data_IF_847821234004
#
_entry.id   IF_847821234004
#
_cell.length_a   1.000
_cell.length_b   1.000
_cell.length_c   1.000
_cell.angle_alpha   90.00
_cell.angle_beta   90.00
_cell.angle_gamma   90.00
#
_symmetry.space_group_name_H-M   'P 1'
#
loop_
_entity.id
_entity.type
_entity.pdbx_description
1 polymer ?
#
# COMPACT_ATOMS: atom_id res chain seq x y z
N UNK A 1 -22.13 -4.19 -66.76
CA UNK A 1 -22.74 -3.18 -66.99
C UNK A 1 -22.07 -2.05 -66.04
N UNK A 2 -21.11 -1.08 -66.93
CA UNK A 2 -20.50 0.16 -66.23
C UNK A 2 -21.58 1.24 -65.35
N UNK A 3 -20.77 1.78 -64.37
CA UNK A 3 -21.46 2.92 -63.73
C UNK A 3 -20.45 3.63 -62.90
N UNK A 4 -19.63 4.36 -63.86
CA UNK A 4 -18.90 5.50 -63.33
C UNK A 4 -19.62 6.97 -62.29
N UNK A 5 -18.86 7.39 -61.34
CA UNK A 5 -19.13 8.10 -60.64
C UNK A 5 -17.98 9.29 -61.06
N UNK A 6 -18.34 10.16 -61.75
CA UNK A 6 -17.24 11.63 -61.56
C UNK A 6 -16.93 12.38 -60.20
N UNK A 7 -15.74 12.13 -60.01
CA UNK A 7 -15.68 13.24 -59.04
C UNK A 7 -15.59 14.87 -59.67
N UNK A 8 -16.35 15.74 -58.63
CA UNK A 8 -16.57 17.11 -58.98
C UNK A 8 -15.63 17.61 -58.35
N UNK A 9 -14.54 18.32 -58.91
CA UNK A 9 -13.13 19.08 -58.18
C UNK A 9 -13.95 20.72 -58.29
N UNK A 10 -14.10 21.09 -56.97
CA UNK A 10 -14.53 22.62 -56.77
C UNK A 10 -13.29 23.36 -55.95
N UNK A 11 -12.70 23.83 -56.95
CA UNK A 11 -11.19 24.92 -57.03
C UNK A 11 -11.63 26.71 -55.52
N UNK A 12 -10.93 26.00 -54.53
CA UNK A 12 -11.17 27.49 -54.08
C UNK A 12 -9.75 28.24 -54.00
N UNK A 13 -10.04 29.53 -54.63
CA UNK A 13 -9.00 30.59 -54.91
C UNK A 13 -8.76 31.08 -52.85
N UNK A 14 -7.19 31.57 -52.49
CA UNK A 14 -7.34 31.53 -51.15
C UNK A 14 -6.17 32.77 -51.50
N UNK A 15 -7.21 34.27 -51.27
CA UNK A 15 -6.01 34.95 -51.26
C UNK A 15 -5.37 34.99 -49.97
N UNK A 16 -4.60 36.21 -50.18
CA UNK A 16 -3.45 36.37 -49.02
C UNK A 16 -3.84 36.77 -47.54
N UNK A 17 -5.12 36.77 -47.58
CA UNK A 17 -5.27 37.41 -46.01
C UNK A 17 -6.15 36.46 -44.96
N UNK A 18 -6.14 35.41 -45.34
CA UNK A 18 -6.91 34.11 -44.51
C UNK A 18 -5.90 33.30 -44.09
N UNK A 19 -4.94 33.06 -44.08
CA UNK A 19 -3.72 32.25 -43.05
C UNK A 19 -3.50 32.83 -41.92
N UNK A 20 -3.47 34.44 -41.29
CA UNK A 20 -3.25 34.84 -40.54
C UNK A 20 -4.31 34.66 -39.32
N UNK A 21 -5.59 34.39 -39.46
CA UNK A 21 -6.66 33.93 -38.42
C UNK A 21 -6.96 32.76 -38.18
N UNK A 22 -6.42 31.92 -38.83
CA UNK A 22 -6.70 30.17 -38.75
C UNK A 22 -5.55 29.73 -37.83
N UNK A 23 -4.49 30.88 -37.64
CA UNK A 23 -3.23 30.17 -37.11
C UNK A 23 -3.83 30.70 -35.36
N UNK A 24 -4.24 31.98 -35.34
CA UNK A 24 -4.67 32.39 -34.28
C UNK A 24 -5.50 31.67 -33.57
N UNK A 25 -6.23 30.76 -34.15
CA UNK A 25 -8.18 29.63 -33.78
C UNK A 25 -6.69 28.44 -32.93
N UNK A 26 -6.00 28.04 -33.90
CA UNK A 26 -5.43 26.99 -33.62
C UNK A 26 -4.46 27.01 -32.58
N UNK A 27 -3.89 28.00 -32.12
CA UNK A 27 -3.22 28.87 -31.17
C UNK A 27 -3.61 28.78 -29.72
N UNK A 28 -5.25 28.74 -29.93
CA UNK A 28 -6.35 29.06 -28.96
C UNK A 28 -6.65 28.32 -28.55
N UNK A 29 -7.25 27.25 -29.32
CA UNK A 29 -7.37 25.84 -28.99
C UNK A 29 -6.45 24.94 -28.72
N UNK A 30 -5.37 24.89 -29.03
CA UNK A 30 -3.98 24.44 -28.44
C UNK A 30 -3.93 24.83 -26.69
N UNK A 31 -4.06 26.08 -26.67
CA UNK A 31 -3.99 26.62 -25.15
C UNK A 31 -5.07 26.17 -24.40
N UNK A 32 -6.35 26.07 -24.70
CA UNK A 32 -7.32 25.87 -23.90
C UNK A 32 -7.36 24.49 -23.70
N UNK A 33 -6.57 23.62 -24.58
CA UNK A 33 -7.03 22.02 -23.89
C UNK A 33 -5.55 21.73 -23.23
N UNK A 34 -4.89 22.70 -23.34
CA UNK A 34 -3.83 22.52 -22.07
C UNK A 34 -4.27 22.89 -20.84
N UNK A 35 -4.99 23.79 -20.93
CA UNK A 35 -5.17 23.93 -19.46
C UNK A 35 -6.63 23.60 -19.07
N UNK A 36 -7.22 22.30 -19.68
CA UNK A 36 -8.75 21.87 -19.09
C UNK A 36 -8.19 20.67 -18.84
N UNK A 37 -6.85 20.81 -18.82
CA UNK A 37 -6.39 18.76 -18.00
C UNK A 37 -6.14 19.06 -16.55
N UNK A 38 -6.35 20.36 -16.15
CA UNK A 38 -5.67 20.55 -14.64
C UNK A 38 -7.08 20.81 -13.82
N UNK A 39 -8.31 20.77 -14.82
CA UNK A 39 -9.29 20.77 -13.75
C UNK A 39 -9.65 19.65 -13.06
N UNK A 40 -9.65 19.66 -11.64
CA UNK A 40 -9.41 18.60 -11.08
C UNK A 40 -10.59 17.49 -11.46
N UNK A 41 -10.09 16.64 -12.15
CA UNK A 41 -11.25 15.37 -11.59
C UNK A 41 -12.48 15.46 -10.63
N UNK A 42 -13.37 15.80 -11.49
CA UNK A 42 -14.23 15.87 -9.38
C UNK A 42 -14.25 14.32 -9.52
N UNK A 43 -14.29 14.15 -8.02
CA UNK A 43 -14.04 12.62 -7.44
C UNK A 43 -15.56 11.90 -7.48
N UNK A 44 -15.36 11.05 -8.04
CA UNK A 44 -16.38 9.84 -8.09
C UNK A 44 -16.67 8.98 -7.09
N UNK A 45 -17.94 9.28 -6.21
CA UNK A 45 -18.24 8.85 -4.97
C UNK A 45 -17.67 7.04 -5.03
N UNK A 46 -16.61 6.94 -4.18
CA UNK A 46 -16.10 5.80 -4.07
C UNK A 46 -14.76 5.38 -3.93
N UNK A 47 -14.01 6.63 -5.70
CA UNK A 47 -12.81 6.38 -5.53
C UNK A 47 -12.12 7.18 -4.12
N UNK A 48 -11.34 6.28 -3.97
CA UNK A 48 -10.13 6.97 -2.83
C UNK A 48 -8.55 7.13 -3.47
N UNK A 49 -8.52 8.42 -3.02
CA UNK A 49 -7.34 9.27 -3.98
C UNK A 49 -6.25 8.92 -3.26
N UNK A 50 -5.71 8.34 -1.81
CA UNK A 50 -4.56 8.31 -0.96
C UNK A 50 -5.23 7.24 0.48
N UNK A 51 -4.34 5.96 0.18
CA UNK A 51 -4.57 5.30 1.60
C UNK A 51 -3.20 4.87 1.88
N UNK A 52 -3.08 5.35 3.44
CA UNK A 52 -1.61 4.78 4.06
C UNK A 52 -1.27 3.44 3.94
N UNK A 53 -0.01 3.16 3.21
CA UNK A 53 0.90 2.09 3.40
C UNK A 53 0.06 1.27 1.57
N UNK A 54 -0.57 1.98 1.07
CA UNK A 54 -0.75 1.56 -0.28
C UNK A 54 0.03 2.82 -1.14
N UNK A 55 1.18 2.52 -2.25
CA UNK A 55 1.65 3.11 -3.26
C UNK A 55 0.49 3.67 -4.14
N UNK A 56 0.74 5.02 -4.61
CA UNK A 56 -0.61 5.42 -5.25
C UNK A 56 -0.73 5.00 -6.33
N UNK A 57 0.02 4.40 -7.17
CA UNK A 57 -0.17 3.72 -8.31
C UNK A 57 -0.39 2.52 -8.25
N UNK A 58 -0.54 1.81 -7.28
CA UNK A 58 -1.37 0.56 -6.80
C UNK A 58 -2.43 0.64 -6.35
N UNK A 59 -2.90 1.91 -5.76
CA UNK A 59 -4.42 2.52 -5.02
C UNK A 59 -4.90 2.67 -5.95
N UNK A 60 -4.26 3.58 -7.68
CA UNK A 60 -4.59 3.44 -8.66
C UNK A 60 -5.50 2.41 -9.29
N UNK A 61 -4.50 1.07 -9.42
CA UNK A 61 -5.10 0.11 -10.38
C UNK A 61 -5.59 -0.59 -9.07
N UNK A 62 -6.24 -0.31 -8.09
CA UNK A 62 -7.11 -1.34 -7.44
C UNK A 62 -8.26 -0.20 -7.54
N UNK A 63 -8.82 0.88 -7.81
CA UNK A 63 -9.65 1.75 -7.91
C UNK A 63 -10.31 1.55 -9.60
N UNK A 64 -8.69 1.25 -10.90
CA UNK A 64 -9.24 1.26 -11.90
C UNK A 64 -9.48 -0.18 -12.13
N UNK A 65 -9.18 -1.32 -11.56
CA UNK A 65 -10.05 -2.41 -11.83
C UNK A 65 -11.19 -2.58 -11.41
N UNK A 66 -11.78 -1.85 -10.31
CA UNK A 66 -13.09 -1.96 -9.56
C UNK A 66 -13.76 -0.56 -10.91
N UNK A 67 -13.81 0.14 -11.44
CA UNK A 67 -14.47 0.72 -12.85
C UNK A 67 -14.43 0.00 -13.75
N UNK A 68 -13.58 -0.96 -14.04
CA UNK A 68 -13.26 -1.56 -15.24
C UNK A 68 -14.05 -3.15 -14.79
N UNK A 69 -14.35 -3.37 -14.31
CA UNK A 69 -15.01 -4.95 -13.78
C UNK A 69 -16.78 -5.14 -14.08
N UNK A 70 -17.43 -3.94 -14.34
CA UNK A 70 -18.42 -3.93 -14.66
C UNK A 70 -18.55 -4.65 -16.05
N UNK A 71 -17.32 -3.80 -17.25
CA UNK A 71 -17.57 -4.75 -18.56
C UNK A 71 -17.04 -6.02 -18.67
N UNK A 72 -16.18 -6.70 -17.84
CA UNK A 72 -15.70 -7.83 -17.85
C UNK A 72 -16.80 -9.05 -17.11
N UNK A 73 -17.16 -8.38 -16.51
CA UNK A 73 -18.07 -9.24 -15.51
C UNK A 73 -19.38 -8.68 -14.87
N UNK A 74 -20.13 -8.25 -15.80
CA UNK A 74 -21.35 -7.25 -15.50
C UNK A 74 -22.68 -7.96 -14.28
N UNK A 75 -22.27 -9.15 -14.47
CA UNK A 75 -23.24 -10.27 -13.01
C UNK A 75 -21.90 -9.86 -11.61
N UNK A 76 -21.17 -9.15 -11.74
CA UNK A 76 -20.10 -9.04 -10.24
C UNK A 76 -20.94 -7.64 -9.96
N UNK A 77 -21.59 -7.98 -8.52
CA UNK A 77 -21.51 -6.80 -7.84
C UNK A 77 -20.75 -6.40 -6.55
N UNK A 78 -20.43 -5.40 -5.88
CA UNK A 78 -20.07 -5.29 -4.58
C UNK A 78 -18.63 -5.20 -4.69
N UNK A 79 -17.71 -5.24 -5.37
CA UNK A 79 -16.14 -5.08 -5.54
C UNK A 79 -15.78 -3.86 -4.86
N UNK A 80 -14.94 -4.24 -3.67
CA UNK A 80 -14.24 -2.67 -3.52
C UNK A 80 -12.87 -2.65 -3.85
N UNK A 81 -12.27 -1.32 -3.64
CA UNK A 81 -10.79 -1.74 -3.83
C UNK A 81 -10.24 -1.95 -2.68
N UNK A 82 -10.87 -1.78 -1.75
CA UNK A 82 -10.53 -2.58 -0.40
C UNK A 82 -10.05 -3.84 -0.46
N UNK A 83 -10.58 -4.76 -0.50
CA UNK A 83 -10.98 -6.35 -1.22
C UNK A 83 -9.62 -6.49 -1.93
N UNK A 84 -9.61 -5.69 -2.77
CA UNK A 84 -8.47 -5.62 -3.55
C UNK A 84 -7.11 -5.54 -2.99
N UNK A 85 -7.15 -4.29 -1.99
CA UNK A 85 -5.84 -4.50 -1.55
C UNK A 85 -5.78 -5.06 -0.44
N UNK A 86 -6.97 -5.60 -0.04
CA UNK A 86 -6.10 -6.70 1.32
C UNK A 86 -6.01 -8.03 0.72
N UNK A 87 -5.87 -8.47 -0.36
CA UNK A 87 -5.10 -9.51 -1.34
C UNK A 87 -4.04 -8.78 -1.21
N UNK A 88 -3.88 -8.05 -1.67
CA UNK A 88 -2.27 -7.53 -1.99
C UNK A 88 -1.73 -7.31 -1.06
N UNK A 89 -1.91 -6.94 0.00
CA UNK A 89 -1.36 -6.79 1.49
C UNK A 89 -0.93 -8.28 1.97
N UNK A 90 -1.44 -9.82 1.67
CA UNK A 90 -1.45 -10.26 2.29
C UNK A 90 -0.22 -11.48 0.98
N UNK A 91 -0.48 -10.61 0.25
CA UNK A 91 0.25 -11.38 -1.26
C UNK A 91 1.77 -11.13 -1.32
N UNK A 92 1.79 -10.05 -1.29
CA UNK A 92 2.84 -8.77 -1.44
C UNK A 92 3.42 -8.06 -0.38
N UNK A 93 2.85 -7.38 0.55
CA UNK A 93 2.74 -6.31 1.66
C UNK A 93 2.90 -5.27 0.37
N UNK A 94 1.52 -5.11 -0.41
CA UNK A 94 1.82 -4.03 -1.52
C UNK A 94 2.94 -3.52 -2.32
N UNK A 95 3.31 -5.04 -3.06
CA UNK A 95 4.57 -5.00 -4.32
C UNK A 95 5.82 -4.37 -2.65
N UNK A 96 6.02 -4.31 -1.69
CA UNK A 96 7.09 -4.36 -0.87
C UNK A 96 8.35 -5.15 -1.24
N UNK A 97 9.64 -4.24 -1.56
CA UNK A 97 10.63 -4.33 -1.93
C UNK A 97 10.98 -3.69 -3.14
N UNK A 98 10.05 -3.67 -4.23
CA UNK A 98 10.05 -3.03 -5.34
C UNK A 98 9.15 -1.66 -5.73
N UNK A 99 10.08 -1.16 -6.52
CA UNK A 99 9.76 0.16 -7.24
C UNK A 99 8.55 -0.14 -8.12
N UNK A 100 7.40 1.00 -8.13
CA UNK A 100 6.37 0.92 -9.56
C UNK A 100 6.10 2.10 -9.95
N UNK A 101 6.48 1.98 -11.53
CA UNK A 101 6.62 2.60 -12.32
C UNK A 101 5.39 3.61 -12.99
N UNK A 102 5.05 4.07 -13.06
CA UNK A 102 3.74 5.26 -13.97
C UNK A 102 2.74 4.15 -14.50
N UNK A 103 3.17 3.84 -15.59
CA UNK A 103 2.67 2.60 -16.01
C UNK A 103 1.87 1.11 -15.58
N UNK A 104 2.51 0.86 -14.31
CA UNK A 104 2.26 0.11 -13.47
C UNK A 104 3.00 -1.32 -13.15
N UNK A 105 4.49 -0.87 -14.35
CA UNK A 105 5.55 -2.11 -14.04
C UNK A 105 5.99 -2.34 -12.94
N UNK A 106 6.45 -3.10 -12.18
CA UNK A 106 7.62 -3.62 -10.85
C UNK A 106 8.60 -3.78 -11.16
N UNK A 107 9.50 -3.43 -10.52
CA UNK A 107 10.89 -3.62 -10.50
C UNK A 107 12.00 -3.66 -8.89
N UNK A 108 12.54 -4.61 -8.66
CA UNK A 108 12.46 -5.76 -9.65
C UNK A 108 11.10 -6.96 -9.21
N UNK A 109 11.12 -7.86 -10.14
CA UNK A 109 9.63 -8.64 -10.80
C UNK A 109 9.63 -9.25 -9.20
N UNK A 110 8.32 -9.44 -8.96
CA UNK A 110 8.50 -9.98 -7.70
C UNK A 110 7.62 -11.63 -7.60
N UNK A 111 8.54 -12.43 -7.14
CA UNK A 111 8.48 -14.20 -7.50
C UNK A 111 8.13 -14.82 -5.96
N UNK A 112 7.33 -15.67 -5.78
CA UNK A 112 7.34 -16.41 -4.90
C UNK A 112 8.12 -17.54 -4.50
N UNK A 113 8.28 -18.19 -3.52
CA UNK A 113 9.00 -19.51 -3.64
C UNK A 113 9.15 -20.72 -4.73
N UNK A 114 9.92 -21.37 -4.92
CA UNK A 114 9.76 -22.16 -6.18
C UNK A 114 8.86 -23.26 -5.43
N UNK A 115 7.94 -23.95 -6.27
CA UNK A 115 7.35 -24.91 -5.83
C UNK A 115 7.36 -26.04 -6.07
N UNK A 116 8.40 -26.61 -5.13
CA UNK A 116 9.59 -28.20 -5.73
C UNK A 116 9.26 -29.38 -4.57
N UNK A 117 8.01 -28.79 -4.02
CA UNK A 117 7.80 -30.06 -2.85
C UNK A 117 9.03 -29.53 -1.45
N UNK A 118 9.53 -28.97 -1.61
CA UNK A 118 11.15 -29.30 -0.32
C UNK A 118 10.43 -28.61 1.01
N UNK A 119 9.41 -28.12 1.03
CA UNK A 119 8.67 -27.55 2.68
C UNK A 119 8.80 -25.92 2.36
N UNK A 120 9.62 -25.77 1.56
CA UNK A 120 9.88 -23.40 1.70
C UNK A 120 8.67 -23.46 1.70
N UNK A 121 7.91 -22.82 2.01
CA UNK A 121 6.74 -21.51 2.07
C UNK A 121 5.82 -22.84 2.31
N UNK A 122 5.66 -23.39 3.13
CA UNK A 122 4.59 -24.48 3.66
C UNK A 122 4.48 -25.57 2.21
N UNK A 123 5.19 -25.49 1.19
CA UNK A 123 4.82 -26.28 0.17
C UNK A 123 5.40 -27.51 -0.09
N UNK A 124 4.84 -28.71 0.26
CA UNK A 124 5.04 -30.18 0.53
C UNK A 124 4.99 -31.08 -0.88
N UNK A 125 4.17 -30.97 -2.47
CA UNK A 125 3.78 -30.97 -3.47
C UNK A 125 4.58 -30.26 -4.72
N UNK A 126 5.09 -30.83 -4.85
CA UNK A 126 5.89 -30.24 -6.29
C UNK A 126 4.80 -29.98 -7.59
N UNK A 127 4.88 -28.43 -7.67
CA UNK A 127 3.76 -27.92 -9.00
C UNK A 127 4.70 -27.66 -10.06
N UNK A 128 4.58 -28.35 -11.29
CA UNK A 128 5.57 -28.18 -12.26
C UNK A 128 4.96 -26.85 -13.11
N UNK A 129 5.47 -26.15 -14.18
CA UNK A 129 5.24 -25.68 -15.12
C UNK A 129 5.31 -26.50 -16.75
N UNK A 130 4.36 -26.80 -17.05
CA UNK A 130 4.05 -27.79 -17.94
C UNK A 130 4.20 -26.95 -19.28
N UNK A 131 4.43 -26.47 -19.77
CA UNK A 131 4.55 -25.28 -20.79
C UNK A 131 5.40 -24.22 -21.09
N UNK A 132 6.00 -23.98 -21.96
CA UNK A 132 7.04 -22.77 -22.12
C UNK A 132 6.65 -21.74 -21.89
N UNK A 133 5.42 -21.31 -22.17
CA UNK A 133 4.72 -20.17 -21.81
C UNK A 133 4.71 -19.85 -20.48
N UNK A 134 4.36 -21.11 -19.67
CA UNK A 134 4.41 -20.65 -17.89
C UNK A 134 5.57 -20.96 -17.65
N UNK A 135 7.01 -21.32 -18.23
CA UNK A 135 8.01 -20.90 -17.83
C UNK A 135 8.99 -19.81 -17.86
N UNK A 136 8.65 -19.10 -19.14
CA UNK A 136 8.98 -17.86 -19.37
C UNK A 136 8.01 -16.68 -18.32
N UNK A 137 6.98 -16.92 -18.31
CA UNK A 137 6.14 -16.12 -16.81
C UNK A 137 7.29 -15.87 -16.04
N UNK A 138 7.53 -17.00 -15.41
CA UNK A 138 8.10 -16.88 -14.14
C UNK A 138 9.61 -17.22 -13.93
N UNK A 139 10.35 -16.93 -14.81
CA UNK A 139 11.74 -16.79 -14.93
C UNK A 139 12.81 -18.30 -15.80
N UNK A 140 11.70 -18.91 -16.09
CA UNK A 140 12.58 -19.79 -16.65
C UNK A 140 12.63 -21.50 -15.42
N UNK A 141 11.95 -20.84 -14.73
CA UNK A 141 11.80 -22.17 -13.69
C UNK A 141 11.27 -23.36 -14.16
N UNK A 142 11.52 -24.84 -13.92
CA UNK A 142 10.89 -26.09 -14.48
C UNK A 142 10.16 -26.18 -13.40
N UNK A 143 9.84 -25.71 -11.76
CA UNK A 143 8.66 -26.17 -10.92
C UNK A 143 8.13 -24.54 -11.30
N UNK A 144 7.05 -24.21 -10.88
CA UNK A 144 5.71 -23.13 -10.98
C UNK A 144 6.79 -21.90 -9.80
N UNK A 145 6.32 -20.64 -9.73
CA UNK A 145 6.02 -20.06 -8.72
C UNK A 145 5.00 -18.73 -9.34
N UNK A 146 4.80 -18.74 -7.90
CA UNK A 146 3.46 -17.48 -7.86
C UNK A 146 4.36 -16.10 -8.16
N UNK A 147 3.77 -15.65 -8.68
CA UNK A 147 4.00 -14.24 -9.35
C UNK A 147 3.29 -12.80 -9.40
N UNK A 148 4.27 -12.17 -9.55
CA UNK A 148 3.55 -10.33 -9.26
C UNK A 148 2.96 -10.04 -8.00
N UNK A 149 2.73 -8.74 -7.79
CA UNK A 149 1.86 -8.14 -6.34
C UNK A 149 0.96 -8.65 -6.50
N UNK A 150 0.12 -9.56 -6.83
CA UNK A 150 -1.21 -10.80 -6.43
C UNK A 150 -0.81 -12.23 -6.29
N UNK A 151 0.46 -12.89 -6.51
CA UNK A 151 0.78 -13.64 -6.58
C UNK A 151 0.24 -14.63 -7.08
N UNK A 152 -0.40 -14.13 -8.51
CA UNK A 152 -0.85 -15.66 -9.80
C UNK A 152 0.36 -16.59 -10.16
N UNK A 153 -0.27 -18.12 -10.46
CA UNK A 153 0.11 -19.08 -10.81
C UNK A 153 0.17 -18.73 -12.12
N UNK A 154 1.24 -19.40 -13.13
CA UNK A 154 1.66 -19.11 -14.55
C UNK A 154 0.32 -19.86 -15.52
N UNK A 155 -0.21 -20.62 -14.80
CA UNK A 155 -1.24 -21.59 -15.60
C UNK A 155 -2.70 -20.82 -15.72
N UNK A 156 -2.96 -20.57 -14.09
CA UNK A 156 -4.02 -19.16 -13.82
C UNK A 156 -3.45 -17.70 -14.52
N UNK A 157 -2.70 -17.55 -14.77
CA UNK A 157 -2.36 -16.40 -15.13
C UNK A 157 -3.00 -16.32 -16.89
N UNK A 158 -1.94 -17.29 -17.60
CA UNK A 158 -2.13 -17.92 -18.85
C UNK A 158 -3.93 -17.76 -19.40
N UNK A 159 -4.58 -18.22 -18.81
CA UNK A 159 -5.98 -18.59 -18.60
C UNK A 159 -6.55 -17.20 -18.55
N UNK A 160 -6.45 -16.69 -17.04
CA UNK A 160 -7.54 -15.71 -16.50
C UNK A 160 -7.11 -14.07 -16.51
N UNK A 161 -5.45 -14.24 -17.11
CA UNK A 161 -4.78 -12.80 -16.99
C UNK A 161 -5.34 -11.59 -17.96
N UNK A 162 -5.85 -10.38 -17.38
CA UNK A 162 -6.43 -8.93 -18.14
C UNK A 162 -5.19 -8.31 -18.24
N UNK A 163 -5.70 -7.39 -19.33
CA UNK A 163 -4.74 -5.81 -19.76
C UNK A 163 -5.37 -4.98 -19.27
N UNK A 164 -5.35 -4.34 -17.77
CA UNK A 164 -5.96 -3.78 -16.64
C UNK A 164 -5.40 -1.99 -17.46
N UNK A 165 -4.05 -1.78 -18.03
CA UNK A 165 -3.67 -0.64 -17.98
C UNK A 165 -3.69 -0.41 -19.55
N UNK A 166 -4.29 -1.57 -20.51
CA UNK A 166 -4.60 -1.11 -21.77
C UNK A 166 -3.31 -1.36 -22.34
N UNK A 167 -2.45 -1.43 -22.66
CA UNK A 167 -0.88 -1.42 -23.49
C UNK A 167 -1.16 -2.70 -24.38
N UNK A 168 -1.93 -3.34 -24.64
CA UNK A 168 -1.80 -4.29 -25.49
C UNK A 168 -1.55 -6.06 -25.03
N UNK A 169 -0.50 -6.04 -23.59
CA UNK A 169 -0.23 -7.10 -23.17
C UNK A 169 -0.65 -7.71 -21.56
N UNK A 170 -0.57 -8.49 -21.13
CA UNK A 170 -1.14 -9.38 -19.95
C UNK A 170 0.05 -9.91 -19.32
N UNK A 171 0.49 -8.51 -18.59
CA UNK A 171 1.84 -9.10 -17.52
C UNK A 171 1.91 -8.96 -16.15
N UNK A 172 1.71 -10.25 -15.45
CA UNK A 172 1.72 -10.54 -13.97
C UNK A 172 2.50 -9.60 -13.33
N UNK A 173 3.76 -8.76 -13.88
CA UNK A 173 4.54 -7.88 -12.95
C UNK A 173 4.12 -6.49 -13.17
N UNK A 174 2.59 -6.10 -13.41
CA UNK A 174 2.06 -4.80 -14.01
C UNK A 174 1.11 -4.79 -12.88
N UNK A 175 0.93 -3.65 -12.11
CA UNK A 175 -0.28 -3.48 -11.06
C UNK A 175 -1.58 -3.53 -11.49
N UNK A 176 -1.52 -2.90 -12.17
CA UNK A 176 -3.14 -2.86 -13.02
C UNK A 176 -4.27 -3.94 -13.62
N UNK A 177 -2.46 -4.71 -14.53
CA UNK A 177 -2.86 -6.14 -15.27
C UNK A 177 -3.19 -7.10 -13.75
N UNK A 178 -2.58 -7.08 -12.68
CA UNK A 178 -2.45 -7.79 -11.66
C UNK A 178 -3.76 -7.59 -10.99
N UNK A 179 -3.82 -6.24 -11.03
CA UNK A 179 -5.56 -6.37 -9.72
C UNK A 179 -6.58 -6.31 -10.80
N UNK A 180 -6.89 -6.31 -12.15
CA UNK A 180 -7.81 -6.49 -12.87
C UNK A 180 -7.88 -8.03 -12.69
N UNK A 181 -6.89 -8.64 -13.02
CA UNK A 181 -6.88 -10.17 -12.90
C UNK A 181 -7.61 -10.40 -11.53
N UNK A 182 -7.12 -9.87 -10.77
CA UNK A 182 -7.70 -10.53 -9.19
C UNK A 182 -9.10 -10.46 -9.36
N UNK A 183 -9.60 -8.79 -9.82
CA UNK A 183 -11.16 -8.45 -9.62
C UNK A 183 -11.73 -9.50 -10.43
N UNK A 184 -11.50 -9.87 -11.47
CA UNK A 184 -12.28 -10.45 -12.46
C UNK A 184 -12.15 -12.35 -12.06
N UNK A 185 -11.15 -12.86 -11.34
CA UNK A 185 -10.70 -14.43 -10.58
C UNK A 185 -11.61 -14.35 -9.52
N UNK A 186 -11.80 -13.36 -8.37
CA UNK A 186 -12.94 -13.19 -7.42
C UNK A 186 -14.32 -13.27 -7.86
N UNK A 187 -14.47 -12.98 -9.03
CA UNK A 187 -15.71 -12.54 -9.43
C UNK A 187 -16.80 -14.41 -9.84
N UNK A 188 -15.64 -14.81 -10.40
CA UNK A 188 -15.60 -15.75 -11.34
C UNK A 188 -16.88 -15.86 -12.43
N UNK A 189 -17.29 -17.01 -13.07
CA UNK A 189 -17.93 -16.36 -14.11
C UNK A 189 -19.59 -16.57 -14.00
N UNK A 190 -19.96 -16.84 -12.90
CA UNK A 190 -21.06 -16.63 -12.24
C UNK A 190 -22.03 -15.34 -11.96
N UNK A 191 -22.80 -15.19 -11.44
CA UNK A 191 -23.26 -13.85 -10.70
C UNK A 191 -22.86 -14.15 -9.13
N UNK A 192 -22.59 -13.22 -8.71
CA UNK A 192 -21.28 -12.78 -7.87
C UNK A 192 -21.83 -11.31 -6.80
N UNK A 193 -22.39 -11.34 -5.67
CA UNK A 193 -22.80 -10.44 -4.99
C UNK A 193 -21.41 -10.26 -3.73
N UNK A 194 -20.48 -9.58 -4.40
CA UNK A 194 -19.35 -9.56 -2.82
C UNK A 194 -20.16 -8.42 -1.65
N UNK A 195 -20.92 -8.01 -1.84
CA UNK A 195 -21.47 -7.16 -0.67
C UNK A 195 -21.81 -8.45 0.35
N UNK A 196 -22.32 -9.52 0.01
CA UNK A 196 -22.64 -10.14 1.16
C UNK A 196 -21.41 -11.32 1.35
N UNK A 197 -21.31 -11.32 3.23
CA UNK A 197 -20.45 -12.02 3.62
C UNK A 197 -19.73 -13.19 3.23
N UNK A 198 -20.92 -14.28 2.90
CA UNK A 198 -20.81 -15.53 2.45
C UNK A 198 -20.37 -15.69 0.61
N UNK A 199 -20.49 -14.73 0.15
CA UNK A 199 -19.40 -14.34 -1.04
C UNK A 199 -18.72 -14.60 -1.24
N UNK A 200 -18.29 -13.60 -0.48
CA UNK A 200 -16.86 -12.80 -0.56
C UNK A 200 -16.05 -13.66 0.24
N UNK A 201 -16.41 -14.52 1.57
CA UNK A 201 -15.37 -15.51 1.79
C UNK A 201 -15.73 -16.56 1.13
N UNK A 202 -16.56 -17.21 0.00
CA UNK A 202 -16.49 -18.07 -1.09
C UNK A 202 -15.34 -17.67 -2.16
N UNK A 203 -15.90 -16.56 -2.32
CA UNK A 203 -14.81 -15.80 -3.48
C UNK A 203 -13.09 -15.74 -3.03
N UNK A 204 -13.00 -15.54 -2.07
CA UNK A 204 -11.42 -15.24 -1.56
C UNK A 204 -10.95 -16.96 -1.03
N UNK A 205 -11.75 -17.60 -0.90
CA UNK A 205 -11.46 -19.31 -1.02
C UNK A 205 -11.20 -20.21 -2.22
N UNK A 206 -11.85 -19.51 -3.31
CA UNK A 206 -11.76 -19.81 -4.56
C UNK A 206 -9.91 -19.25 -4.89
N UNK A 207 -9.78 -17.96 -4.16
CA UNK A 207 -8.21 -17.55 -4.98
C UNK A 207 -7.50 -18.27 -3.77
N UNK A 208 -7.62 -18.80 -2.66
CA UNK A 208 -6.48 -19.22 -2.06
C UNK A 208 -7.25 -20.37 -0.69
N UNK A 209 -7.12 -21.96 -1.07
CA UNK A 209 -7.99 -22.93 -0.46
C UNK A 209 -7.57 -22.85 1.15
N UNK A 210 -7.83 -22.11 2.04
CA UNK A 210 -7.03 -21.55 3.59
C UNK A 210 -8.31 -20.83 4.54
N UNK A 211 -8.44 -21.28 5.59
CA UNK A 211 -9.69 -20.23 6.01
C UNK A 211 -8.73 -19.40 6.76
N UNK A 212 -7.48 -19.55 7.26
CA UNK A 212 -6.76 -18.67 7.63
C UNK A 212 -6.27 -17.82 6.74
N UNK A 213 -6.41 -17.96 5.53
CA UNK A 213 -5.48 -16.96 4.70
C UNK A 213 -7.20 -16.08 4.10
N UNK A 214 -8.36 -16.75 4.75
CA UNK A 214 -9.72 -15.67 4.25
C UNK A 214 -9.70 -14.78 5.72
N UNK A 215 -9.59 -15.68 7.11
CA UNK A 215 -9.51 -14.67 7.76
C UNK A 215 -8.43 -13.62 8.06
N UNK A 216 -7.60 -13.79 7.39
CA UNK A 216 -6.42 -12.74 7.35
C UNK A 216 -6.48 -11.59 5.57
N UNK A 217 -6.78 -11.76 5.14
CA UNK A 217 -7.94 -11.19 3.85
C UNK A 217 -9.21 -10.24 4.14
N UNK A 218 -10.10 -10.79 5.54
CA UNK A 218 -10.96 -9.81 5.78
C UNK A 218 -10.81 -8.58 6.88
N UNK A 219 -9.75 -9.52 7.77
CA UNK A 219 -8.94 -8.49 8.76
C UNK A 219 -8.08 -7.49 8.14
N UNK A 220 -7.67 -7.20 6.93
CA UNK A 220 -7.05 -6.40 5.91
C UNK A 220 -8.47 -5.65 5.34
N UNK A 221 -9.24 -6.17 5.46
CA UNK A 221 -10.29 -5.51 3.91
C UNK A 221 -10.85 -4.27 5.44
N UNK A 222 -11.15 -5.18 6.43
CA UNK A 222 -11.93 -4.20 7.42
C UNK A 222 -11.07 -2.67 7.68
N UNK A 223 -9.75 -3.23 7.75
CA UNK A 223 -8.78 -1.98 7.71
C UNK A 223 -8.78 -1.14 6.86
N UNK A 224 -8.90 -1.60 5.60
CA UNK A 224 -8.86 -0.72 4.55
C UNK A 224 -9.96 0.14 4.51
N UNK A 225 -11.43 -0.36 4.58
CA UNK A 225 -12.80 -0.10 4.69
C UNK A 225 -12.38 1.14 5.16
N UNK A 226 -12.56 0.63 6.50
CA UNK A 226 -12.13 2.27 7.55
C UNK A 226 -11.43 3.29 6.98
N UNK A 227 -9.96 2.99 6.72
CA UNK A 227 -8.71 3.85 5.85
C UNK A 227 -10.20 4.47 4.79
N UNK A 228 -10.06 4.17 4.20
CA UNK A 228 -11.38 4.51 3.16
C UNK A 228 -12.73 5.44 3.62
N UNK A 229 -13.15 4.80 4.27
CA UNK A 229 -14.32 5.99 4.75
C UNK A 229 -13.86 7.00 5.47
N UNK A 230 -12.54 6.99 6.02
CA UNK A 230 -12.15 7.98 6.31
C UNK A 230 -11.59 9.07 5.33
N UNK A 231 -11.50 8.46 4.29
CA UNK A 231 -10.40 9.25 3.19
C UNK A 231 -11.63 9.39 1.82
N UNK A 232 -12.67 8.92 1.89
CA UNK A 232 -14.26 9.43 0.98
C UNK A 232 -14.87 10.92 1.49
N UNK A 233 -15.12 10.68 2.95
CA UNK A 233 -16.07 11.69 3.50
C UNK A 233 -15.80 12.95 3.49
N UNK A 234 -14.74 13.24 3.14
CA UNK A 234 -14.12 14.63 2.94
C UNK A 234 -13.74 15.53 4.22
N UNK A 235 -14.00 14.48 5.64
CA UNK A 235 -13.69 14.75 7.22
C UNK A 235 -12.17 14.18 7.44
N UNK A 236 -11.43 14.39 6.86
CA UNK A 236 -10.13 14.18 8.35
C UNK A 236 -10.77 13.45 9.08
N UNK A 237 -10.23 12.31 9.61
CA UNK A 237 -9.99 12.00 10.85
C UNK A 237 -9.35 13.07 11.41
N UNK A 238 -10.25 13.69 12.68
CA UNK A 238 -9.73 14.94 12.93
C UNK A 238 -8.19 14.96 13.25
N UNK A 239 -7.35 15.83 12.55
CA UNK A 239 -6.24 15.59 13.15
C UNK A 239 -5.32 15.06 12.15
N UNK A 240 -5.21 14.04 11.47
CA UNK A 240 -4.33 13.62 10.64
C UNK A 240 -4.07 13.42 9.36
N UNK A 241 -2.82 14.25 8.91
CA UNK A 241 -2.48 14.52 7.51
C UNK A 241 -2.24 13.40 6.57
N UNK A 242 -1.92 12.96 5.52
CA UNK A 242 -2.09 11.79 4.91
C UNK A 242 -0.52 11.46 5.13
N UNK A 243 0.22 12.42 5.54
CA UNK A 243 2.08 11.79 6.26
C UNK A 243 1.57 10.78 7.10
N UNK A 244 0.96 11.27 8.06
CA UNK A 244 0.77 11.03 9.86
C UNK A 244 -0.59 9.58 9.68
N UNK A 245 -1.08 9.42 8.15
CA UNK A 245 -1.83 8.43 8.06
C UNK A 245 -0.54 7.11 7.85
N UNK A 246 0.60 7.37 6.84
CA UNK A 246 1.44 6.86 6.40
C UNK A 246 2.17 6.23 7.12
N UNK A 247 2.30 6.95 8.32
CA UNK A 247 3.09 6.52 9.63
C UNK A 247 2.88 5.53 9.92
N UNK A 248 1.14 6.03 10.85
CA UNK A 248 0.61 5.03 11.39
C UNK A 248 0.22 3.64 10.58
N UNK A 249 -0.44 3.96 9.24
CA UNK A 249 0.01 2.17 8.89
C UNK A 249 1.13 1.61 8.06
N UNK A 250 2.26 2.50 8.56
CA UNK A 250 3.73 1.53 8.48
C UNK A 250 4.13 0.83 9.85
N UNK A 251 3.19 1.08 11.05
CA UNK A 251 3.31 0.67 12.45
C UNK A 251 2.64 0.17 12.85
N UNK A 252 1.43 -0.10 12.00
CA UNK A 252 0.41 -0.87 12.24
C UNK A 252 0.30 -2.55 11.61
N UNK A 253 1.78 -1.93 9.83
CA UNK A 253 2.24 -3.43 9.28
C UNK A 253 3.33 -4.26 10.58
N UNK A 254 3.84 -3.40 11.06
CA UNK A 254 4.84 -4.48 11.73
C UNK A 254 4.01 -4.78 13.55
N UNK A 255 3.31 -3.95 13.57
CA UNK A 255 2.13 -4.70 14.83
C UNK A 255 1.41 -5.95 14.13
N UNK A 256 1.21 -6.24 13.32
CA UNK A 256 0.33 -7.17 12.76
C UNK A 256 1.44 -8.43 12.42
N UNK A 257 2.56 -7.90 11.77
CA UNK A 257 3.80 -9.27 11.58
C UNK A 257 4.52 -9.64 13.03
N UNK A 258 3.70 -8.85 14.29
CA UNK A 258 3.88 -9.38 15.60
C UNK A 258 5.74 -9.36 15.95
N UNK A 259 6.30 -8.11 14.72
CA UNK A 259 7.93 -7.97 15.32
C UNK A 259 7.83 -7.98 16.41
N UNK A 260 9.10 -8.67 17.13
CA UNK A 260 9.14 -8.48 18.64
C UNK A 260 10.55 -6.83 18.41
N UNK A 261 10.61 -6.38 19.89
CA UNK A 261 11.37 -5.18 20.41
C UNK A 261 13.07 -5.62 20.77
N UNK A 262 13.52 -5.16 19.72
CA UNK A 262 15.01 -5.68 20.18
C UNK A 262 15.91 -4.29 20.47
N UNK A 263 16.56 -3.84 21.19
CA UNK A 263 17.20 -2.97 21.68
C UNK A 263 18.25 -2.54 21.39
N UNK A 264 18.20 -1.27 20.19
CA UNK A 264 18.91 -0.45 19.39
C UNK A 264 18.75 -0.94 17.72
N UNK A 265 17.75 -2.30 17.89
CA UNK A 265 17.50 -2.60 16.60
C UNK A 265 16.04 -1.77 15.89
N UNK A 266 16.16 -1.70 14.19
CA UNK A 266 15.66 -1.28 13.14
C UNK A 266 15.81 0.14 13.16
N UNK A 267 15.43 0.44 11.56
CA UNK A 267 15.93 1.49 11.56
C UNK A 267 15.05 1.62 10.00
N UNK A 268 15.59 2.84 8.94
CA UNK A 268 14.74 3.19 7.86
C UNK A 268 14.38 2.16 7.02
N UNK A 269 15.04 0.87 7.09
CA UNK A 269 15.21 -0.23 6.19
C UNK A 269 14.06 -1.00 6.60
N UNK A 270 13.79 -1.57 8.13
CA UNK A 270 12.87 -2.16 8.88
C UNK A 270 13.70 -2.45 9.61
N UNK A 271 12.62 -3.93 10.42
CA UNK A 271 13.55 -4.54 11.74
C UNK A 271 15.13 -4.98 11.92
N UNK A 272 16.09 -5.01 12.92
CA UNK A 272 17.19 -5.43 12.77
C UNK A 272 17.76 -5.95 14.10
N UNK A 273 18.44 -6.78 13.76
CA UNK A 273 19.60 -6.83 15.29
C UNK A 273 19.34 -5.75 15.83
N UNK A 274 19.53 -5.76 17.32
CA UNK A 274 19.69 -4.98 18.38
C UNK A 274 21.35 -5.39 18.76
N UNK A 275 21.10 -4.42 19.61
CA UNK A 275 22.31 -5.05 20.80
C UNK A 275 22.21 -5.14 22.52
N UNK A 276 23.09 -5.05 23.41
CA UNK A 276 22.90 -5.19 24.92
C UNK A 276 23.86 -4.64 25.26
N UNK A 277 23.99 -3.37 26.00
CA UNK A 277 24.69 -2.33 26.69
C UNK A 277 25.11 -2.36 27.87
N UNK A 278 25.13 -3.69 28.65
CA UNK A 278 25.20 -3.98 30.06
C UNK A 278 23.98 -3.44 30.73
N UNK A 279 22.60 -2.83 30.76
CA UNK A 279 21.28 -2.62 31.40
C UNK A 279 20.73 -2.83 30.50
N UNK A 280 20.23 -2.99 28.86
CA UNK A 280 19.22 -3.04 28.23
C UNK A 280 19.33 -4.17 27.23
N UNK A 281 18.79 -4.92 26.35
CA UNK A 281 18.63 -5.97 25.46
C UNK A 281 18.63 -7.02 26.37
N UNK A 282 19.02 -7.27 27.34
CA UNK A 282 18.43 -8.36 28.10
C UNK A 282 17.20 -9.08 28.45
N UNK A 283 17.29 -10.17 28.37
CA UNK A 283 15.56 -11.48 28.54
C UNK A 283 15.87 -12.23 29.68
N UNK A 284 15.99 -12.57 30.79
CA UNK A 284 16.38 -13.79 31.76
C UNK A 284 17.62 -14.17 31.70
N UNK A 285 18.26 -12.43 32.22
CA UNK A 285 19.92 -12.84 32.29
C UNK A 285 20.78 -12.85 31.24
N UNK A 286 20.16 -13.07 29.86
CA UNK A 286 20.92 -13.30 28.49
C UNK A 286 20.76 -12.24 27.63
N UNK A 287 21.34 -11.95 26.37
CA UNK A 287 21.54 -10.76 26.00
C UNK A 287 20.50 -11.11 24.47
N UNK A 288 19.51 -10.41 24.48
CA UNK A 288 18.37 -11.14 23.45
C UNK A 288 18.34 -10.08 22.52
N UNK A 289 18.88 -9.51 22.54
CA UNK A 289 18.92 -8.42 21.73
C UNK A 289 19.64 -8.38 20.57
N UNK A 290 21.23 -8.76 21.02
CA UNK A 290 21.88 -9.90 19.52
C UNK A 290 21.47 -10.55 18.97
N UNK A 291 19.78 -11.48 19.04
CA UNK A 291 19.74 -12.39 18.54
C UNK A 291 17.79 -12.79 18.16
N UNK A 292 17.46 -11.60 18.37
CA UNK A 292 16.40 -10.90 17.94
C UNK A 292 15.87 -9.56 17.24
N UNK A 293 15.44 -9.83 15.58
CA UNK A 293 15.42 -9.04 14.75
C UNK A 293 14.07 -8.36 14.76
N UNK A 294 13.99 -7.05 15.08
CA UNK A 294 13.38 -6.24 15.78
C UNK A 294 13.26 -4.62 15.90
N UNK A 295 12.79 -4.07 16.31
CA UNK A 295 12.55 -2.50 16.41
C UNK A 295 13.10 -2.15 18.21
N UNK A 296 13.68 -1.53 18.17
CA UNK A 296 13.43 -0.18 19.39
C UNK A 296 12.56 0.64 19.48
N UNK A 297 11.77 1.90 20.12
CA UNK A 297 11.25 2.35 20.01
C UNK A 297 11.00 3.58 19.14
N UNK A 298 12.23 3.91 19.14
CA UNK A 298 13.02 5.09 18.02
C UNK A 298 13.30 4.67 16.80
N UNK A 299 14.03 3.14 16.59
CA UNK A 299 13.37 2.72 15.60
C UNK A 299 12.49 2.43 14.23
N UNK A 300 11.51 1.86 15.23
CA UNK A 300 9.86 1.88 14.74
C UNK A 300 9.78 2.98 14.42
N UNK A 301 9.45 4.31 15.09
CA UNK A 301 9.19 5.86 14.89
C UNK A 301 9.98 5.82 13.58
N UNK A 302 11.70 5.51 13.04
CA UNK A 302 12.55 5.94 12.33
C UNK A 302 12.08 5.56 11.17
N UNK A 303 11.38 4.16 11.23
CA UNK A 303 11.09 3.21 10.56
C UNK A 303 9.39 3.86 9.55
N UNK A 304 8.60 3.85 10.68
CA UNK A 304 7.42 4.35 10.50
C UNK A 304 7.29 5.59 9.50
N UNK A 305 7.92 6.51 9.83
CA UNK A 305 8.56 8.09 8.78
C UNK A 305 8.94 7.85 7.66
N UNK A 306 10.14 6.83 7.43
CA UNK A 306 11.05 6.70 6.28
C UNK A 306 10.02 6.14 5.58
N UNK A 307 8.85 5.18 5.56
CA UNK A 307 7.91 4.68 4.60
C UNK A 307 6.86 5.91 4.15
N UNK A 308 6.51 6.99 4.93
CA UNK A 308 5.84 7.93 4.54
C UNK A 308 7.07 9.15 4.37
N UNK A 309 8.29 9.06 3.57
CA UNK A 309 8.95 9.90 2.73
C UNK A 309 9.92 10.54 3.73
N UNK A 310 10.17 10.00 4.96
CA UNK A 310 10.71 11.51 6.08
C UNK A 310 11.91 10.69 6.84
N UNK A 311 12.55 11.48 6.46
CA UNK A 311 14.02 10.69 7.24
C UNK A 311 13.89 11.62 8.61
N UNK A 312 13.61 11.20 9.79
CA UNK A 312 13.88 11.74 11.18
C UNK A 312 14.98 10.62 11.62
N UNK A 313 15.30 11.35 12.89
CA UNK A 313 16.82 10.98 14.07
C UNK A 313 16.79 9.76 13.96
N UNK A 314 17.81 8.64 14.89
CA UNK A 314 17.84 7.57 15.34
C UNK A 314 17.26 7.06 16.76
N UNK A 315 17.69 8.33 17.73
CA UNK A 315 16.93 8.53 18.76
C UNK A 315 16.21 9.04 19.34
N UNK A 316 15.18 8.80 20.35
CA UNK A 316 14.06 9.16 20.96
C UNK A 316 14.09 11.04 21.01
N UNK A 317 15.26 11.02 21.81
CA UNK A 317 16.07 12.26 22.41
C UNK A 317 15.92 13.37 20.92
N UNK A 318 16.72 12.80 19.58
CA UNK A 318 16.85 13.78 18.69
C UNK A 318 15.86 13.59 17.79
N UNK A 319 14.64 12.95 17.84
CA UNK A 319 13.49 12.56 17.31
C UNK A 319 12.83 13.95 17.95
N UNK A 320 12.41 13.50 19.07
CA UNK A 320 12.16 15.38 19.90
C UNK A 320 12.61 16.46 19.43
N UNK A 321 13.96 16.68 20.06
CA UNK A 321 14.83 17.61 19.25
C UNK A 321 14.70 18.02 18.09
N UNK A 322 14.59 17.06 17.03
CA UNK A 322 14.22 17.39 15.70
C UNK A 322 13.26 17.86 14.89
N UNK A 323 11.98 17.19 15.57
CA UNK A 323 10.57 17.38 15.32
C UNK A 323 10.32 19.04 15.20
N UNK A 324 9.70 19.45 13.66
CA UNK A 324 9.79 20.89 13.19
C UNK A 324 8.66 21.76 14.25
N UNK A 325 7.58 20.88 14.34
CA UNK A 325 6.70 21.02 15.17
C UNK A 325 6.78 20.61 16.25
N UNK A 326 6.73 20.98 17.66
CA UNK A 326 6.43 20.16 19.24
C UNK A 326 5.06 20.51 19.65
N UNK A 327 4.86 19.90 19.96
CA UNK A 327 3.15 19.64 20.61
C UNK A 327 3.40 19.99 21.92
N UNK A 328 3.18 20.40 23.24
CA UNK A 328 3.77 20.86 24.46
C UNK A 328 2.75 20.01 25.07
N UNK A 329 3.05 19.57 26.70
CA UNK A 329 2.67 18.93 27.21
C UNK A 329 1.52 19.47 27.76
N UNK A 330 1.41 20.77 27.77
CA UNK A 330 0.29 21.53 28.58
C UNK A 330 -1.01 21.84 26.98
N UNK A 331 -0.76 21.29 26.10
CA UNK A 331 -1.91 21.02 24.97
C UNK A 331 -2.37 19.53 24.94
N UNK A 332 -2.11 18.72 25.86
CA UNK A 332 -2.45 17.40 26.01
C UNK A 332 -3.09 16.80 24.52
N UNK A 333 -3.33 15.50 24.66
CA UNK A 333 -3.44 14.47 23.63
C UNK A 333 -4.47 15.16 23.04
N UNK A 334 -5.13 16.38 23.01
CA UNK A 334 -6.50 16.81 22.09
C UNK A 334 -5.73 17.25 20.91
N UNK A 335 -4.64 18.00 20.80
CA UNK A 335 -3.83 18.42 20.19
C UNK A 335 -2.74 17.71 19.20
N UNK A 336 -2.76 16.52 19.14
CA UNK A 336 -2.21 15.76 18.57
C UNK A 336 -3.26 14.81 17.47
N UNK A 337 -2.53 14.73 16.33
CA UNK A 337 -3.33 14.21 15.10
C UNK A 337 -2.20 12.35 15.19
N UNK A 338 -2.60 11.60 14.10
CA UNK A 338 -2.61 10.30 14.11
C UNK A 338 -0.99 10.24 13.55
N UNK A 339 -0.46 9.75 13.55
CA UNK A 339 0.98 10.02 13.57
C UNK A 339 2.33 10.52 13.68
N UNK A 340 1.60 11.61 14.72
CA UNK A 340 2.09 12.23 15.54
C UNK A 340 3.16 11.33 16.52
N UNK A 341 4.40 11.60 17.06
CA UNK A 341 4.94 10.94 17.84
C UNK A 341 4.70 11.49 19.11
N UNK A 342 4.54 11.03 20.20
CA UNK A 342 4.33 10.87 21.64
C UNK A 342 5.73 10.47 22.38
N UNK A 343 6.13 11.41 23.33
CA UNK A 343 7.40 11.26 24.28
C UNK A 343 7.57 11.17 25.63
N UNK A 344 8.39 10.20 25.87
CA UNK A 344 7.76 9.84 27.52
C UNK A 344 9.46 10.38 28.15
N UNK A 345 9.77 11.20 29.11
CA UNK A 345 10.68 11.39 30.08
C UNK A 345 10.34 11.13 31.57
N UNK A 346 11.15 11.17 32.18
CA UNK A 346 11.59 11.00 33.39
C UNK A 346 11.25 12.23 34.25
N UNK A 347 11.60 13.26 33.68
CA UNK A 347 11.05 14.72 33.86
C UNK A 347 9.70 15.29 32.98
N UNK A 348 9.08 15.06 33.19
CA UNK A 348 8.05 15.52 31.60
C UNK A 348 7.97 16.74 32.00
N UNK A 349 7.81 17.30 30.06
CA UNK A 349 7.73 19.08 30.35
C UNK A 349 8.56 19.79 29.97
N UNK A 350 10.02 18.89 30.29
CA UNK A 350 11.24 19.72 30.62
C UNK A 350 11.92 19.46 28.73
N UNK A 351 11.54 18.77 28.01
CA UNK A 351 11.77 17.98 26.53
C UNK A 351 13.46 17.65 26.82
N UNK A 352 13.95 16.74 27.95
CA UNK A 352 14.72 16.33 28.45
C UNK A 352 14.86 15.16 29.24
N UNK A 353 15.73 14.22 29.02
CA UNK A 353 15.42 12.83 29.10
C UNK A 353 14.69 11.76 28.83
N UNK A 354 14.33 12.29 27.49
CA UNK A 354 13.04 11.44 26.60
C UNK A 354 13.74 9.74 26.64
N UNK A 355 13.38 8.89 26.81
CA UNK A 355 13.81 7.70 27.40
C UNK A 355 13.03 6.60 26.16
N UNK A 356 12.00 7.57 26.07
CA UNK A 356 10.66 6.50 24.37
C UNK A 356 9.88 7.36 24.19
N UNK A 357 9.68 6.94 22.80
CA UNK A 357 8.93 7.30 22.02
C UNK A 357 7.82 6.08 21.31
N UNK A 358 6.79 6.83 20.86
CA UNK A 358 5.20 5.89 20.23
C UNK A 358 5.01 6.88 19.22
N UNK A 359 3.94 6.18 18.45
CA UNK A 359 3.15 6.82 17.18
C UNK A 359 1.81 7.16 17.39
N UNK A 360 1.39 8.41 17.91
CA UNK A 360 -0.39 8.47 18.06
C UNK A 360 -1.15 7.74 17.14
N UNK A 361 -1.98 7.29 17.24
CA UNK A 361 -2.80 6.88 16.65
C UNK A 361 -4.47 7.56 16.52
N UNK A 362 -4.64 8.36 17.40
CA UNK A 362 -5.86 8.65 17.91
C UNK A 362 -6.59 8.23 18.86
N UNK A 363 -7.35 8.42 19.50
CA UNK A 363 -8.34 8.26 21.12
C UNK A 363 -7.61 7.67 22.14
N UNK A 364 -6.18 8.73 21.92
CA UNK A 364 -5.48 7.69 23.36
C UNK A 364 -4.72 7.08 23.11
N UNK A 365 -4.70 6.18 22.22
CA UNK A 365 -3.91 5.25 21.51
C UNK A 365 -2.43 5.73 20.73
N UNK A 366 -1.33 4.88 21.39
CA UNK A 366 0.09 5.05 20.60
C UNK A 366 0.06 3.43 20.42
N UNK A 367 0.86 3.09 18.88
CA UNK A 367 1.75 2.12 18.38
C UNK A 367 3.22 2.24 19.06
N UNK A 368 3.43 1.25 19.34
CA UNK A 368 5.36 1.32 20.01
C UNK A 368 5.69 0.41 20.01
N UNK A 369 7.40 0.00 20.35
CA UNK A 369 8.07 -1.19 20.58
C UNK A 369 8.25 -0.36 21.81
N UNK A 370 7.76 -1.42 23.39
CA UNK A 370 8.06 -1.19 24.36
C UNK A 370 9.01 -1.45 25.43
N UNK A 371 9.44 -2.78 25.16
CA UNK A 371 10.80 -2.76 26.11
C UNK A 371 10.96 -4.26 25.39
N UNK A 372 12.11 -4.83 25.88
CA UNK A 372 12.23 -6.51 25.53
C UNK A 372 11.64 -7.52 26.03
N UNK A 373 11.27 -8.52 25.27
CA UNK A 373 10.36 -9.69 25.57
C UNK A 373 8.63 -9.23 25.19
N UNK A 374 8.56 -7.89 24.70
CA UNK A 374 7.41 -7.38 23.86
C UNK A 374 7.15 -7.63 22.90
N UNK A 375 6.27 -7.90 22.19
CA UNK A 375 5.85 -7.13 20.35
C UNK A 375 5.88 -5.59 20.21
N UNK A 376 6.08 -5.25 19.04
CA UNK A 376 5.08 -3.89 18.72
C UNK A 376 4.09 -4.66 19.47
N UNK A 377 3.09 -3.31 19.49
CA UNK A 377 1.86 -3.34 19.96
C UNK A 377 0.91 -1.73 20.03
N UNK A 378 -0.25 -1.49 20.28
CA UNK A 378 -0.87 -1.01 20.37
C UNK A 378 -1.37 -0.42 22.27
N UNK A 379 -1.24 0.57 22.39
CA UNK A 379 -1.71 0.59 23.84
C UNK A 379 -1.94 2.76 24.50
N UNK A 380 -2.69 2.38 24.97
CA UNK A 380 -2.84 3.74 25.91
C UNK A 380 -1.36 4.46 26.53
N UNK A 381 -1.21 6.10 25.90
CA UNK A 381 -0.65 6.78 25.78
C UNK A 381 -0.02 6.89 27.64
N UNK A 382 1.31 6.43 27.69
CA UNK A 382 1.29 6.60 29.03
C UNK A 382 1.42 8.24 29.62
N UNK A 383 0.46 8.50 30.38
CA UNK A 383 0.02 9.78 30.66
C UNK A 383 1.03 10.30 31.73
N UNK A 384 1.28 9.85 32.57
CA UNK A 384 2.51 9.70 34.08
C UNK A 384 3.66 10.21 33.89
N UNK A 385 4.64 9.93 32.42
CA UNK A 385 5.61 10.09 31.91
C UNK A 385 5.40 10.95 30.29
N UNK A 386 4.67 11.28 29.69
CA UNK A 386 4.25 11.55 28.38
C UNK A 386 4.65 13.74 28.72
N UNK A 387 5.34 13.71 27.66
CA UNK A 387 6.49 15.33 27.82
C UNK A 387 6.43 16.21 26.65
N UNK A 388 4.91 15.74 26.09
CA UNK A 388 4.80 16.13 24.60
C UNK A 388 4.66 15.57 23.51
N UNK A 389 4.42 15.92 22.30
CA UNK A 389 4.58 15.81 20.60
C UNK A 389 5.42 16.29 20.12
N UNK A 390 5.47 15.77 18.91
CA UNK A 390 6.24 15.92 17.78
C UNK A 390 5.85 15.44 16.33
N UNK A 391 5.34 16.47 15.53
CA UNK A 391 4.89 16.62 13.82
C UNK A 391 6.13 16.74 13.31
N UNK A 392 6.11 15.83 12.16
CA UNK A 392 6.97 15.85 10.77
C UNK A 392 6.39 16.50 9.77
#
# INVERSE_FOLDING_TARGET
MTGKQKAMLIGFLIGPFGGFMLLLILIAAVMGANMSAQAGEAAQPGVVSSVAGIPPVLLSAYNNAVANLPKLRPNCTGMTWSLLAAIGEVESTQAAGSSIAANGDINPPIYGPVLDGSGVGGNTTAVYNTTDAEKQLDGGSTYARAMGPMQFMPATWISDGQDGNSDGARNPQNVFDAALTTATYLCGTGTTDLSKPDQVNAAILRYNHSQAYVDEVLKWKTTYDQMGQNAGNGSPVPGGSARGQAVVAAAQREMAANIPYSWGGGGTNGPSLGYCDGTNGYLNGSCSASHTVGFDCSGLAQYAYAQAGVNIARTAQDQYDGAPTKIPLSAGLAALQPGDLVFFSLNPGTGKGIYHVGIYIGGGQMINAAHTGTNVRSESVWMSSYTGGGRY
#
